data_IF_014490827506
#
_entry.id   IF_014490827506
#
_cell.length_a   1.000
_cell.length_b   1.000
_cell.length_c   1.000
_cell.angle_alpha   90.00
_cell.angle_beta   90.00
_cell.angle_gamma   90.00
#
_symmetry.space_group_name_H-M   'P 1'
#
loop_
_entity.id
_entity.type
_entity.pdbx_description
1 polymer ?
#
# COMPACT_ATOMS: atom_id res chain seq x y z
N UNK A 1 38.78 -24.23 29.97
CA UNK A 1 38.72 -22.61 29.36
C UNK A 1 38.42 -21.82 28.00
N UNK A 2 37.89 -23.09 27.32
CA UNK A 2 37.42 -22.47 25.57
C UNK A 2 36.02 -22.02 25.55
N UNK A 3 35.03 -22.82 26.30
CA UNK A 3 33.89 -22.93 26.10
C UNK A 3 33.18 -21.28 26.54
N UNK A 4 34.24 -20.12 27.16
CA UNK A 4 33.43 -18.94 27.20
C UNK A 4 33.93 -18.24 26.12
N UNK A 5 34.26 -18.48 24.95
CA UNK A 5 34.85 -17.64 23.80
C UNK A 5 33.52 -18.04 22.44
N UNK A 6 32.86 -19.12 22.58
CA UNK A 6 31.82 -19.24 22.28
C UNK A 6 30.40 -18.52 22.26
N UNK A 7 30.09 -18.41 23.48
CA UNK A 7 28.97 -17.62 23.84
C UNK A 7 28.78 -16.39 23.30
N UNK A 8 30.06 -15.20 23.09
CA UNK A 8 30.48 -14.41 22.64
C UNK A 8 29.84 -14.15 20.53
N UNK A 9 29.99 -15.11 19.77
CA UNK A 9 29.78 -15.18 18.45
C UNK A 9 27.84 -15.42 18.43
N UNK A 10 27.39 -16.06 19.02
CA UNK A 10 26.20 -16.24 18.94
C UNK A 10 24.80 -14.70 18.85
N UNK A 11 25.67 -13.91 19.78
CA UNK A 11 24.82 -12.68 19.73
C UNK A 11 24.53 -11.80 18.84
N UNK A 12 25.61 -11.80 18.11
CA UNK A 12 25.73 -11.34 16.55
C UNK A 12 25.34 -11.05 15.25
N UNK A 13 24.73 -12.21 15.40
CA UNK A 13 23.73 -12.81 14.67
C UNK A 13 22.20 -12.66 14.06
N UNK A 14 21.72 -11.63 15.31
CA UNK A 14 20.17 -10.89 15.28
C UNK A 14 19.77 -9.99 14.85
N UNK A 15 20.54 -9.35 14.17
CA UNK A 15 20.75 -7.81 13.48
C UNK A 15 20.69 -7.43 12.52
N UNK A 16 20.75 -8.63 11.41
CA UNK A 16 20.39 -8.86 10.13
C UNK A 16 18.97 -8.29 9.40
N UNK A 17 17.79 -8.65 10.48
CA UNK A 17 16.69 -8.79 9.73
C UNK A 17 16.61 -6.84 9.28
N UNK A 18 16.20 -6.70 8.08
CA UNK A 18 15.97 -5.55 7.37
C UNK A 18 14.77 -4.79 7.93
N UNK A 19 14.82 -4.01 8.39
CA UNK A 19 13.10 -3.72 8.56
C UNK A 19 12.15 -3.43 7.69
N UNK A 20 11.36 -4.33 7.68
CA UNK A 20 10.09 -3.93 6.89
C UNK A 20 9.25 -3.13 6.90
N UNK A 21 9.62 -2.14 6.29
CA UNK A 21 8.59 -0.91 6.15
C UNK A 21 6.72 -1.07 6.19
N UNK A 22 6.03 -0.92 7.42
CA UNK A 22 4.93 -0.86 7.15
C UNK A 22 4.35 -0.18 6.46
N UNK A 23 3.26 -0.52 5.69
CA UNK A 23 2.47 0.82 4.91
C UNK A 23 1.80 2.00 5.50
N UNK A 24 2.07 3.30 5.82
CA UNK A 24 1.02 3.92 6.38
C UNK A 24 -0.56 4.50 5.90
N UNK A 25 -1.24 4.18 6.48
CA UNK A 25 -2.30 4.00 6.06
C UNK A 25 -2.99 5.81 6.49
N UNK A 26 -2.36 6.52 7.38
CA UNK A 26 -2.43 7.95 6.83
C UNK A 26 -2.39 8.71 5.99
N UNK A 27 -1.10 8.88 5.33
CA UNK A 27 -0.26 9.00 4.43
C UNK A 27 -1.06 8.66 3.09
N UNK A 28 -1.72 7.00 3.10
CA UNK A 28 -2.37 6.36 2.38
C UNK A 28 -3.97 7.29 1.91
N UNK A 29 -4.26 7.65 3.35
CA UNK A 29 -5.78 8.50 3.20
C UNK A 29 -5.81 9.70 3.01
N UNK A 30 -4.44 10.73 2.84
CA UNK A 30 -4.28 12.08 2.33
C UNK A 30 -4.16 11.83 1.03
N UNK A 31 -3.64 10.66 0.05
CA UNK A 31 -3.09 10.72 -1.06
C UNK A 31 -3.95 10.18 -1.95
N UNK A 32 -5.21 9.20 -1.18
CA UNK A 32 -6.32 8.95 -1.32
C UNK A 32 -7.33 10.16 -1.81
N UNK A 33 -7.31 10.67 -0.92
CA UNK A 33 -8.28 12.17 -1.63
C UNK A 33 -7.56 13.04 -2.44
N UNK A 34 -6.83 12.90 -2.82
CA UNK A 34 -5.84 14.01 -3.47
C UNK A 34 -6.48 13.52 -4.96
N UNK A 35 -5.90 12.29 -5.30
CA UNK A 35 -6.28 11.34 -6.24
C UNK A 35 -7.13 10.20 -6.86
N UNK A 36 -7.48 10.22 -6.04
CA UNK A 36 -8.40 8.58 -6.00
C UNK A 36 -9.92 8.73 -5.71
N UNK A 37 -10.23 9.69 -5.10
CA UNK A 37 -12.10 9.48 -4.18
C UNK A 37 -12.87 10.17 -5.28
N UNK A 38 -12.45 11.23 -5.81
CA UNK A 38 -13.19 11.82 -7.15
C UNK A 38 -13.95 10.60 -8.04
N UNK A 39 -13.20 9.69 -8.58
CA UNK A 39 -13.54 8.15 -9.19
C UNK A 39 -14.21 7.18 -8.15
N UNK A 40 -13.03 6.81 -7.54
CA UNK A 40 -13.45 5.93 -6.71
C UNK A 40 -14.75 5.67 -5.09
N UNK A 41 -14.66 7.29 -5.20
CA UNK A 41 -15.59 7.26 -4.15
C UNK A 41 -14.76 7.16 -2.47
N UNK A 42 -15.83 7.42 -1.38
CA UNK A 42 -15.04 6.83 0.01
C UNK A 42 -16.10 6.63 0.99
N UNK A 43 -16.49 7.15 2.46
CA UNK A 43 -17.25 6.99 3.12
C UNK A 43 -18.38 8.40 2.93
N UNK A 44 -19.36 7.98 2.81
CA UNK A 44 -20.23 8.77 1.96
C UNK A 44 -20.05 10.30 0.96
N UNK A 45 -19.61 9.46 0.55
CA UNK A 45 -18.70 10.11 -1.33
C UNK A 45 -19.11 9.06 -2.28
N UNK A 46 -19.80 9.23 -3.38
CA UNK A 46 -20.11 8.11 -4.40
C UNK A 46 -19.05 8.49 -5.21
N UNK A 47 -18.70 7.31 -5.93
CA UNK A 47 -17.27 7.35 -6.80
C UNK A 47 -18.35 7.97 -8.13
N UNK A 48 -17.63 7.87 -9.79
CA UNK A 48 -18.15 7.81 -10.46
C UNK A 48 -18.60 6.55 -11.33
N UNK A 49 -19.73 6.51 -12.12
CA UNK A 49 -20.11 5.27 -12.72
C UNK A 49 -19.30 4.16 -13.77
N UNK A 50 -19.00 2.97 -13.12
CA UNK A 50 -18.34 2.13 -13.86
C UNK A 50 -16.87 2.05 -12.85
N UNK A 51 -16.71 2.91 -11.95
CA UNK A 51 -15.38 2.93 -10.90
C UNK A 51 -15.57 1.64 -10.01
N UNK A 52 -14.60 0.99 -9.93
CA UNK A 52 -14.89 0.47 -8.72
C UNK A 52 -14.91 0.96 -7.13
N UNK A 53 -15.90 0.51 -7.14
CA UNK A 53 -15.92 1.07 -4.83
C UNK A 53 -15.50 0.62 -4.11
N UNK A 54 -14.40 1.07 -3.63
CA UNK A 54 -13.43 0.51 -2.58
C UNK A 54 -14.14 0.52 -1.42
N UNK A 55 -15.09 1.54 -1.03
CA UNK A 55 -15.80 1.24 0.31
C UNK A 55 -16.90 0.19 0.08
N UNK A 56 -17.33 -0.25 -0.92
CA UNK A 56 -17.87 -1.48 -0.98
C UNK A 56 -17.19 -2.88 -1.01
N UNK A 57 -16.10 -2.54 -1.02
CA UNK A 57 -14.74 -3.70 -1.38
C UNK A 57 -14.44 -4.23 -2.53
N UNK A 58 -15.14 -3.55 -3.50
CA UNK A 58 -15.08 -3.72 -4.76
C UNK A 58 -13.50 -3.79 -5.68
N UNK A 59 -13.28 -4.67 -5.94
CA UNK A 59 -11.59 -4.72 -6.54
C UNK A 59 -10.39 -5.33 -5.35
N UNK A 60 -10.71 -5.29 -3.78
CA UNK A 60 -10.25 -5.27 -3.52
C UNK A 60 -9.63 -6.53 -2.91
N UNK A 61 -9.98 -7.89 -3.42
CA UNK A 61 -9.67 -9.22 -3.88
C UNK A 61 -8.39 -9.40 -4.37
N UNK A 62 -7.95 -8.65 -4.89
CA UNK A 62 -6.57 -8.89 -5.43
C UNK A 62 -5.81 -8.55 -4.84
N UNK A 63 -4.36 -8.91 -5.20
CA UNK A 63 -3.02 -8.72 -4.15
C UNK A 63 -2.94 -7.55 -4.77
N UNK A 64 -1.66 -7.19 -3.37
CA UNK A 64 -1.33 -5.92 -3.28
C UNK A 64 -0.49 -5.10 -4.61
N UNK A 65 0.50 -6.20 -5.19
CA UNK A 65 1.10 -6.16 -5.79
C UNK A 65 0.40 -5.85 -7.46
N UNK A 66 -0.84 -6.33 -7.79
CA UNK A 66 -1.56 -6.46 -8.83
C UNK A 66 -2.07 -4.90 -8.70
N UNK A 67 -3.17 -4.71 -7.33
CA UNK A 67 -3.10 -3.76 -7.33
C UNK A 67 -2.01 -1.94 -7.71
N UNK A 68 -0.94 -2.21 -7.42
CA UNK A 68 -0.04 -1.84 -7.65
C UNK A 68 0.53 -0.98 -8.77
N UNK A 69 0.40 -2.50 -9.46
CA UNK A 69 0.83 -2.44 -11.00
C UNK A 69 -0.43 -1.62 -11.81
N UNK A 70 -1.64 -2.70 -11.38
CA UNK A 70 -2.43 -1.60 -12.44
C UNK A 70 -2.67 0.15 -11.59
N UNK A 71 -2.23 0.49 -11.01
CA UNK A 71 -2.07 1.95 -10.10
C UNK A 71 -0.85 2.53 -11.28
N UNK A 72 0.09 2.07 -11.48
CA UNK A 72 1.24 2.58 -11.85
C UNK A 72 0.96 2.93 -13.77
N UNK A 73 0.59 2.16 -14.38
CA UNK A 73 0.09 2.01 -15.79
C UNK A 73 -1.33 2.51 -16.02
N UNK A 74 -2.22 2.39 -15.08
CA UNK A 74 -3.51 2.71 -15.48
C UNK A 74 -3.89 1.62 -16.36
N UNK A 75 -5.70 2.46 -16.21
CA UNK A 75 -6.10 1.25 -17.31
C UNK A 75 -7.54 2.28 -17.66
N UNK A 76 -7.79 1.77 -19.14
CA UNK A 76 -9.02 3.14 -19.60
C UNK A 76 -8.85 3.96 -19.33
N UNK A 77 -9.93 5.15 -18.56
CA UNK A 77 -10.15 6.12 -18.08
C UNK A 77 -9.22 5.93 -16.83
N UNK A 78 -8.74 5.54 -15.72
CA UNK A 78 -7.80 5.65 -14.71
C UNK A 78 -6.35 5.75 -15.46
N UNK A 79 -6.13 6.88 -15.07
CA UNK A 79 -4.75 7.43 -15.10
C UNK A 79 -3.27 6.70 -14.85
N UNK A 80 -2.52 6.64 -15.75
CA UNK A 80 -1.36 6.08 -14.83
C UNK A 80 -0.90 6.95 -14.11
N UNK A 81 0.29 6.45 -12.74
CA UNK A 81 0.36 7.46 -11.55
C UNK A 81 2.35 7.25 -11.68
N UNK A 82 2.45 6.32 -12.38
CA UNK A 82 4.22 5.73 -12.54
C UNK A 82 4.52 7.88 -12.63
N UNK A 83 5.71 7.74 -12.15
CA UNK A 83 6.31 8.96 -12.15
C UNK A 83 5.81 10.28 -11.29
N UNK A 84 4.47 10.11 -11.20
CA UNK A 84 3.61 10.99 -9.77
C UNK A 84 3.64 10.12 -8.22
N UNK A 85 3.43 9.20 -8.18
CA UNK A 85 3.34 8.57 -6.84
C UNK A 85 4.51 7.17 -7.24
N UNK A 86 4.96 6.84 -5.85
CA UNK A 86 6.03 6.04 -5.69
C UNK A 86 5.51 5.18 -5.44
N UNK A 87 6.27 3.68 -5.12
CA UNK A 87 5.70 2.75 -5.17
C UNK A 87 5.37 2.29 -3.79
N UNK A 88 5.73 3.45 -2.72
CA UNK A 88 5.26 3.20 -1.28
C UNK A 88 4.30 4.20 -1.15
N UNK A 89 4.16 5.28 -2.25
CA UNK A 89 2.52 5.74 -2.03
C UNK A 89 1.95 5.29 -2.54
N UNK A 90 1.96 4.33 -3.37
CA UNK A 90 0.63 3.83 -3.86
C UNK A 90 0.50 2.56 -2.80
N UNK A 91 1.20 1.77 -2.00
CA UNK A 91 1.27 0.41 -1.33
C UNK A 91 0.47 1.45 -0.16
N UNK A 92 1.08 2.58 0.81
CA UNK A 92 0.22 3.24 1.26
C UNK A 92 -1.27 3.42 1.03
N UNK A 93 -1.95 3.86 -0.11
CA UNK A 93 -2.55 4.33 -0.59
C UNK A 93 -3.69 3.30 -0.62
N UNK A 94 -2.94 1.67 -1.11
CA UNK A 94 -3.70 0.59 -0.84
C UNK A 94 -4.27 0.08 0.35
N UNK A 95 -3.28 0.03 1.76
CA UNK A 95 -3.44 0.23 2.81
C UNK A 95 -4.42 1.12 3.35
N UNK A 96 -4.78 1.95 2.84
CA UNK A 96 -5.68 2.63 3.07
C UNK A 96 -7.15 2.52 2.74
N UNK A 97 -7.20 2.04 1.38
CA UNK A 97 -8.10 1.43 0.70
C UNK A 97 -9.32 0.40 1.56
N UNK A 98 -8.25 -0.55 2.45
CA UNK A 98 -8.24 -1.81 2.96
C UNK A 98 -9.68 -1.18 4.19
N UNK A 99 -9.44 0.00 4.50
CA UNK A 99 -10.05 0.27 5.64
C UNK A 99 -11.11 1.14 5.32
N UNK A 100 -11.63 1.30 4.25
CA UNK A 100 -13.04 2.06 3.65
C UNK A 100 -13.83 0.86 3.97
N UNK A 101 -13.95 -0.52 4.29
CA UNK A 101 -14.88 -1.37 4.20
C UNK A 101 -15.50 -1.20 5.89
#
# INVERSE_FOLDING_TARGET
MTSKIYLTALLLLGVLGGAAQAADTIKGGRLYALHCISCHGGPGVAGAPGSPSFARGQGLMRPDFTLMELTRVGKNAMPAYQGLLSNQDILDIIAYMRTLR
#
